data_IF_824760388776
#
_entry.id   IF_824760388776
#
_cell.length_a   1.000
_cell.length_b   1.000
_cell.length_c   1.000
_cell.angle_alpha   90.00
_cell.angle_beta   90.00
_cell.angle_gamma   90.00
#
_symmetry.space_group_name_H-M   'P 1'
#
loop_
_entity.id
_entity.type
_entity.pdbx_description
1 polymer ?
#
# COMPACT_ATOMS: atom_id res chain seq x y z
N UNK A 1 26.60 -30.72 3.99
CA UNK A 1 26.21 -29.94 2.64
C UNK A 1 25.29 -29.15 2.95
N UNK A 2 23.95 -29.81 3.01
CA UNK A 2 22.86 -28.49 3.04
C UNK A 2 22.73 -27.33 4.00
N UNK A 3 23.03 -27.82 4.93
CA UNK A 3 22.81 -26.87 5.83
C UNK A 3 23.55 -25.50 6.10
N UNK A 4 24.59 -25.62 5.22
CA UNK A 4 25.76 -24.45 5.54
C UNK A 4 25.16 -23.49 3.89
N UNK A 5 24.77 -24.14 2.92
CA UNK A 5 24.09 -23.53 1.72
C UNK A 5 22.90 -22.43 1.95
N UNK A 6 22.32 -23.42 2.77
CA UNK A 6 20.93 -22.28 3.43
C UNK A 6 21.47 -21.40 4.21
N UNK A 7 22.35 -21.34 5.12
CA UNK A 7 22.67 -20.11 5.81
C UNK A 7 23.59 -19.03 4.51
N UNK A 8 24.21 -19.30 4.38
CA UNK A 8 24.74 -18.55 3.32
C UNK A 8 23.91 -17.86 2.53
N UNK A 9 22.44 -18.23 1.67
CA UNK A 9 21.37 -18.05 1.11
C UNK A 9 20.55 -17.03 2.26
N UNK A 10 20.62 -17.50 2.94
CA UNK A 10 19.67 -16.58 4.30
C UNK A 10 20.51 -14.92 4.40
N UNK A 11 21.74 -15.30 4.80
CA UNK A 11 22.70 -14.18 4.93
C UNK A 11 22.68 -13.35 3.62
N UNK A 12 22.65 -13.72 2.59
CA UNK A 12 22.61 -13.10 0.93
C UNK A 12 20.78 -11.97 0.69
N UNK A 13 19.87 -12.99 1.07
CA UNK A 13 19.06 -12.10 0.87
C UNK A 13 18.33 -11.22 2.29
N UNK A 14 19.29 -11.36 3.48
CA UNK A 14 19.00 -10.46 4.33
C UNK A 14 19.65 -9.37 4.31
N UNK A 15 20.68 -9.17 3.16
CA UNK A 15 21.69 -7.60 2.66
C UNK A 15 20.88 -7.27 1.37
N UNK A 16 19.60 -8.04 0.94
CA UNK A 16 19.49 -7.56 -0.38
C UNK A 16 18.80 -6.13 -0.29
N UNK A 17 17.65 -6.49 0.76
CA UNK A 17 16.99 -5.08 1.60
C UNK A 17 17.48 -3.86 1.43
N UNK A 18 18.89 -3.87 2.08
CA UNK A 18 18.83 -2.25 2.31
C UNK A 18 19.97 -2.04 1.47
N UNK A 19 19.65 -2.32 0.31
CA UNK A 19 20.22 -2.14 -0.77
C UNK A 19 19.77 -0.76 -1.49
N UNK A 20 20.24 0.29 -2.07
CA UNK A 20 19.62 1.25 -2.85
C UNK A 20 18.75 1.44 -3.47
N UNK A 21 17.95 2.09 -3.75
CA UNK A 21 16.16 1.71 -4.36
C UNK A 21 17.09 1.14 -5.80
N UNK A 22 17.67 1.64 -7.07
CA UNK A 22 18.24 1.42 -7.66
C UNK A 22 19.12 -0.10 -8.04
N UNK A 23 19.12 -0.54 -6.85
CA UNK A 23 19.79 -1.85 -6.97
C UNK A 23 19.17 -2.81 -6.57
N UNK A 24 17.36 -2.31 -6.19
CA UNK A 24 16.58 -3.40 -5.93
C UNK A 24 16.48 -4.34 -7.15
N UNK A 25 16.46 -5.97 -6.98
CA UNK A 25 16.16 -6.54 -8.44
C UNK A 25 14.96 -6.22 -9.01
N UNK A 26 13.73 -5.97 -8.65
CA UNK A 26 12.50 -5.49 -8.96
C UNK A 26 12.07 -4.80 -9.42
N UNK A 27 12.93 -3.57 -8.71
CA UNK A 27 12.73 -1.96 -9.28
C UNK A 27 13.10 -1.93 -10.87
N UNK A 28 14.34 -2.29 -11.07
CA UNK A 28 15.15 -2.49 -12.69
C UNK A 28 14.18 -2.63 -13.78
N UNK A 29 13.47 -3.98 -13.25
CA UNK A 29 12.64 -4.49 -14.09
C UNK A 29 11.25 -3.70 -14.24
N UNK A 30 11.10 -3.28 -13.15
CA UNK A 30 9.23 -2.46 -13.11
C UNK A 30 9.86 -1.35 -13.82
N UNK A 31 11.05 -0.31 -13.24
CA UNK A 31 11.37 0.81 -13.94
C UNK A 31 11.57 0.34 -15.75
N UNK A 32 11.90 -0.51 -16.42
CA UNK A 32 12.31 -0.97 -17.79
C UNK A 32 10.44 -1.11 -17.89
N UNK A 33 9.50 -1.95 -17.50
CA UNK A 33 7.95 -1.50 -17.92
C UNK A 33 7.74 -0.47 -17.62
N UNK A 34 7.74 0.49 -16.73
CA UNK A 34 7.20 1.94 -16.98
C UNK A 34 7.88 2.71 -18.27
N UNK A 35 9.16 2.65 -18.49
CA UNK A 35 9.34 3.30 -19.26
C UNK A 35 8.63 2.65 -20.67
N UNK A 36 9.00 1.42 -21.02
CA UNK A 36 8.11 0.94 -22.05
C UNK A 36 6.62 1.12 -22.37
N UNK A 37 6.32 1.10 -21.16
CA UNK A 37 4.87 1.56 -21.50
C UNK A 37 4.45 3.16 -21.96
N UNK A 38 5.57 3.60 -21.93
CA UNK A 38 5.25 5.63 -22.40
C UNK A 38 5.79 5.63 -24.11
N UNK A 39 5.17 6.76 -24.63
CA UNK A 39 5.44 7.58 -25.96
C UNK A 39 6.89 7.15 -26.28
N UNK A 40 7.37 6.01 -27.01
CA UNK A 40 8.73 6.20 -27.51
C UNK A 40 8.98 7.65 -27.92
N UNK A 41 7.94 8.54 -28.81
CA UNK A 41 8.33 10.21 -28.99
C UNK A 41 9.26 10.76 -28.22
N UNK A 42 8.69 10.76 -26.80
CA UNK A 42 9.47 11.43 -25.48
C UNK A 42 10.67 11.17 -25.19
N UNK A 43 10.30 10.14 -25.44
CA UNK A 43 12.70 9.38 -25.38
C UNK A 43 13.26 9.86 -26.39
N UNK A 44 13.18 9.78 -27.42
CA UNK A 44 13.48 10.33 -28.65
C UNK A 44 13.24 11.83 -28.43
N UNK A 45 12.75 12.76 -28.39
CA UNK A 45 12.60 14.16 -28.08
C UNK A 45 13.38 14.62 -26.55
N UNK A 46 13.46 14.06 -25.45
CA UNK A 46 13.86 14.28 -24.40
C UNK A 46 15.33 13.83 -24.10
N UNK A 47 15.49 13.08 -24.67
CA UNK A 47 16.92 12.54 -24.68
C UNK A 47 18.09 12.62 -25.60
N UNK A 48 19.31 12.64 -25.30
CA UNK A 48 20.28 12.73 -26.52
C UNK A 48 20.84 11.75 -26.79
N UNK A 49 21.16 11.35 -28.05
CA UNK A 49 21.47 10.80 -29.13
C UNK A 49 20.80 9.12 -28.93
N UNK A 50 19.62 8.81 -28.16
CA UNK A 50 18.46 7.69 -28.59
C UNK A 50 18.36 7.10 -29.65
N UNK A 51 19.08 5.87 -30.68
CA UNK A 51 18.96 5.36 -31.60
C UNK A 51 17.94 4.19 -31.42
N UNK A 52 16.61 4.16 -30.60
CA UNK A 52 15.73 3.24 -30.49
C UNK A 52 16.12 2.33 -29.06
N UNK A 53 15.12 2.22 -28.53
CA UNK A 53 15.05 1.25 -27.56
C UNK A 53 15.18 -0.35 -27.86
N UNK A 54 16.34 -1.21 -27.47
CA UNK A 54 15.99 -2.90 -28.13
C UNK A 54 15.06 -3.61 -26.89
N UNK A 55 15.02 -4.73 -27.48
CA UNK A 55 13.62 -5.30 -26.14
C UNK A 55 14.08 -6.30 -24.80
N UNK A 56 15.60 -5.58 -24.64
CA UNK A 56 16.06 -6.45 -23.69
C UNK A 56 16.03 -5.30 -22.58
N UNK A 57 16.54 -5.69 -21.18
CA UNK A 57 16.66 -4.82 -19.88
C UNK A 57 17.32 -3.63 -20.06
N UNK A 58 17.93 -3.03 -21.31
CA UNK A 58 18.73 -1.63 -21.47
C UNK A 58 17.84 -0.48 -21.38
N UNK A 59 16.56 -0.89 -21.54
CA UNK A 59 15.73 0.66 -20.98
C UNK A 59 15.81 1.27 -20.24
N UNK A 60 16.59 0.38 -19.01
CA UNK A 60 15.97 1.01 -17.31
C UNK A 60 17.75 1.74 -17.32
N UNK A 61 18.97 1.02 -18.03
CA UNK A 61 20.31 1.48 -18.21
C UNK A 61 20.41 2.55 -18.82
N UNK A 62 19.75 3.10 -19.85
CA UNK A 62 19.72 4.46 -20.62
C UNK A 62 19.06 5.16 -19.76
N UNK A 63 17.84 5.40 -18.56
CA UNK A 63 17.83 6.10 -18.03
C UNK A 63 18.03 6.33 -16.26
N UNK A 64 18.74 5.16 -15.92
CA UNK A 64 19.22 5.28 -14.65
C UNK A 64 20.33 6.35 -14.07
N UNK A 65 21.26 7.01 -15.48
CA UNK A 65 21.73 7.97 -15.21
C UNK A 65 21.22 9.10 -15.10
N UNK A 66 19.78 9.67 -15.71
CA UNK A 66 19.22 10.51 -15.56
C UNK A 66 18.50 10.35 -13.88
N UNK A 67 17.94 9.03 -13.69
CA UNK A 67 17.62 9.47 -12.15
C UNK A 67 18.55 9.72 -11.12
N UNK A 68 19.82 9.01 -11.22
CA UNK A 68 21.14 9.44 -10.26
C UNK A 68 20.94 10.73 -10.25
N UNK A 69 21.11 11.87 -11.21
CA UNK A 69 21.07 13.19 -11.73
C UNK A 69 20.14 13.78 -10.96
N UNK A 70 18.80 13.67 -11.46
CA UNK A 70 17.84 13.99 -10.76
C UNK A 70 17.90 13.95 -9.44
N UNK A 71 18.11 13.13 -8.65
CA UNK A 71 18.24 13.02 -7.24
C UNK A 71 19.35 13.86 -6.48
N UNK A 72 20.06 13.78 -7.14
CA UNK A 72 21.35 14.83 -6.68
C UNK A 72 20.95 16.30 -6.89
N UNK A 73 20.34 16.36 -7.67
CA UNK A 73 19.63 18.20 -8.02
C UNK A 73 18.68 18.50 -7.06
N UNK A 74 17.78 16.98 -6.79
CA UNK A 74 16.56 17.60 -5.74
C UNK A 74 17.53 17.22 -4.21
N UNK A 75 18.55 16.86 -4.17
CA UNK A 75 19.13 16.94 -2.60
C UNK A 75 20.17 18.36 -2.70
N UNK A 76 20.39 18.48 -3.68
CA UNK A 76 21.42 20.21 -3.55
C UNK A 76 20.30 21.83 -3.22
N UNK A 77 19.09 21.18 -4.19
CA UNK A 77 18.28 22.57 -4.06
C UNK A 77 17.52 22.59 -2.98
N UNK A 78 17.14 23.70 -1.99
CA UNK A 78 16.66 24.20 -1.26
C UNK A 78 15.20 23.70 -1.32
N UNK A 79 14.72 24.87 -2.68
CA UNK A 79 13.21 24.53 -2.56
C UNK A 79 13.60 24.38 -4.70
N UNK A 80 13.85 22.83 -4.71
CA UNK A 80 13.47 22.69 -6.17
C UNK A 80 12.31 22.27 -6.91
N UNK A 81 12.04 23.02 -7.96
CA UNK A 81 10.68 22.79 -8.92
C UNK A 81 11.25 21.61 -10.00
N UNK A 82 9.87 21.46 -11.10
CA UNK A 82 10.43 20.93 -12.42
C UNK A 82 11.19 21.52 -13.54
N UNK A 83 10.78 22.79 -13.51
CA UNK A 83 11.68 23.52 -14.26
C UNK A 83 13.05 23.57 -14.09
N UNK A 84 13.45 24.25 -12.86
CA UNK A 84 14.72 24.08 -12.39
C UNK A 84 15.64 23.13 -12.33
N UNK A 85 15.18 21.78 -12.18
CA UNK A 85 15.26 20.54 -12.40
C UNK A 85 15.94 20.42 -14.37
N UNK A 86 14.92 20.78 -14.42
CA UNK A 86 15.17 20.21 -16.31
C UNK A 86 16.02 21.42 -16.71
N UNK A 87 16.22 22.69 -16.36
CA UNK A 87 16.93 23.47 -17.01
C UNK A 87 18.40 23.21 -16.55
N UNK A 88 18.62 22.56 -15.24
CA UNK A 88 19.83 21.70 -14.83
C UNK A 88 20.13 20.66 -15.40
N UNK A 89 19.36 20.36 -15.87
CA UNK A 89 19.46 18.91 -16.54
C UNK A 89 20.20 19.01 -18.30
N UNK A 90 19.33 19.98 -19.06
CA UNK A 90 19.87 20.54 -20.51
C UNK A 90 21.07 21.16 -19.95
N UNK A 91 21.14 22.25 -19.13
CA UNK A 91 23.08 22.83 -19.00
C UNK A 91 23.84 21.88 -18.82
N UNK A 92 23.33 20.55 -18.35
CA UNK A 92 24.31 19.36 -18.57
C UNK A 92 24.33 18.60 -19.73
N UNK A 93 23.62 19.02 -20.56
CA UNK A 93 23.32 18.04 -21.87
C UNK A 93 22.81 16.78 -22.02
N UNK A 94 21.93 16.52 -20.66
CA UNK A 94 21.25 14.75 -20.09
C UNK A 94 20.21 14.88 -20.89
N UNK A 95 19.72 16.34 -21.30
CA UNK A 95 18.16 16.08 -21.45
C UNK A 95 18.50 17.46 -23.23
N UNK A 96 18.03 16.76 -24.02
CA UNK A 96 17.72 17.71 -25.18
C UNK A 96 16.26 18.70 -25.44
N UNK A 97 17.30 20.12 -24.97
CA UNK A 97 16.09 21.53 -25.00
C UNK A 97 16.51 22.42 -26.50
N UNK A 98 16.44 21.50 -27.88
CA UNK A 98 16.51 22.31 -29.25
C UNK A 98 15.57 22.91 -28.83
N UNK A 99 15.78 23.91 -30.01
CA UNK A 99 14.34 25.35 -30.16
C UNK A 99 13.58 25.01 -30.28
N UNK A 100 12.61 23.47 -30.38
CA UNK A 100 11.71 23.25 -30.10
C UNK A 100 10.71 22.94 -29.09
N UNK A 101 9.49 23.93 -28.84
CA UNK A 101 9.06 24.26 -27.39
C UNK A 101 8.25 22.39 -27.32
N UNK A 102 8.00 22.00 -28.27
CA UNK A 102 8.22 20.31 -28.12
C UNK A 102 9.01 19.31 -26.93
N UNK A 103 10.58 19.97 -27.58
CA UNK A 103 11.68 18.87 -26.88
C UNK A 103 11.63 19.40 -25.49
N UNK A 104 11.53 20.33 -25.53
CA UNK A 104 11.34 21.13 -23.71
C UNK A 104 10.40 20.81 -23.07
N UNK A 105 8.66 20.43 -23.63
CA UNK A 105 8.40 19.64 -22.68
C UNK A 105 8.24 18.60 -22.45
N UNK A 106 8.75 17.29 -23.81
CA UNK A 106 9.32 16.23 -23.00
C UNK A 106 10.42 15.91 -22.09
N UNK A 107 11.53 16.85 -22.07
CA UNK A 107 12.12 17.02 -20.89
C UNK A 107 11.44 17.34 -19.68
N UNK A 108 10.71 18.44 -19.37
CA UNK A 108 9.63 18.66 -18.12
C UNK A 108 9.11 16.93 -17.93
N UNK A 109 8.55 16.75 -18.49
CA UNK A 109 8.12 15.13 -18.76
C UNK A 109 8.68 14.16 -18.07
N UNK A 110 9.61 14.19 -18.33
CA UNK A 110 10.57 13.12 -18.40
C UNK A 110 11.52 13.23 -16.88
N UNK A 111 11.44 14.65 -16.07
CA UNK A 111 11.14 14.81 -15.12
C UNK A 111 10.60 14.49 -13.71
N UNK A 112 9.37 15.05 -14.44
CA UNK A 112 8.02 14.15 -13.76
C UNK A 112 7.91 13.37 -13.31
N UNK A 113 8.08 11.96 -14.85
CA UNK A 113 8.52 10.79 -14.73
C UNK A 113 9.27 10.11 -13.93
N UNK A 114 10.46 10.78 -13.69
CA UNK A 114 11.42 10.69 -12.93
C UNK A 114 11.06 10.62 -11.31
N UNK A 115 10.37 12.09 -10.77
CA UNK A 115 10.49 12.07 -9.65
C UNK A 115 8.90 11.10 -8.97
N UNK A 116 8.38 10.72 -9.83
CA UNK A 116 7.16 9.53 -9.76
C UNK A 116 8.16 8.01 -10.02
N UNK A 117 8.94 7.53 -10.22
CA UNK A 117 9.94 6.54 -10.59
C UNK A 117 10.40 6.63 -8.72
N UNK A 118 11.32 7.58 -8.76
CA UNK A 118 12.09 7.86 -7.73
C UNK A 118 11.00 7.86 -6.48
N UNK A 119 9.93 7.93 -6.49
CA UNK A 119 9.33 8.47 -4.82
C UNK A 119 8.36 7.17 -5.06
N UNK A 120 7.65 6.87 -6.21
CA UNK A 120 6.92 5.78 -5.99
C UNK A 120 5.56 6.45 -5.67
N UNK A 121 5.44 7.40 -5.40
CA UNK A 121 4.50 8.34 -4.60
C UNK A 121 3.25 8.79 -5.97
N UNK A 122 3.52 8.06 -7.21
CA UNK A 122 2.75 8.51 -8.47
C UNK A 122 3.54 7.25 -9.80
N UNK A 123 2.36 7.13 -10.38
CA UNK A 123 3.13 6.44 -11.99
C UNK A 123 2.38 7.67 -13.36
N UNK A 124 3.53 8.16 -13.48
CA UNK A 124 3.05 8.94 -14.90
C UNK A 124 2.60 8.69 -15.64
N UNK A 125 1.37 9.34 -16.37
CA UNK A 125 0.49 8.97 -17.56
C UNK A 125 1.45 10.15 -18.89
N UNK A 126 1.90 9.12 -19.05
CA UNK A 126 3.16 10.87 -20.45
C UNK A 126 1.64 10.38 -21.85
N UNK A 127 0.88 10.08 -22.21
CA UNK A 127 0.44 9.96 -23.15
C UNK A 127 -0.15 11.07 -24.19
N UNK A 128 -0.08 12.07 -23.37
CA UNK A 128 -0.96 13.93 -23.85
C UNK A 128 0.22 14.72 -23.64
N UNK A 129 1.50 14.44 -23.47
CA UNK A 129 3.10 15.20 -23.39
C UNK A 129 2.89 16.45 -24.12
N UNK A 130 2.22 16.40 -25.33
CA UNK A 130 2.56 17.72 -26.16
C UNK A 130 1.25 18.76 -25.63
N UNK A 131 -0.12 18.57 -24.96
CA UNK A 131 -0.25 19.25 -24.13
C UNK A 131 0.59 20.70 -23.16
N UNK A 132 1.51 19.51 -22.40
CA UNK A 132 2.46 20.05 -21.20
C UNK A 132 1.74 20.07 -20.09
N UNK A 133 0.57 19.04 -19.85
CA UNK A 133 -0.15 18.81 -18.63
C UNK A 133 0.72 17.79 -18.01
N UNK A 134 0.84 17.86 -16.99
CA UNK A 134 1.36 16.75 -16.03
C UNK A 134 0.17 15.99 -15.50
N UNK A 135 0.48 14.29 -15.80
CA UNK A 135 -0.77 13.50 -15.71
C UNK A 135 -0.09 12.36 -15.06
N UNK A 136 -1.33 11.69 -14.07
CA UNK A 136 -0.70 10.29 -13.36
C UNK A 136 -2.07 9.80 -13.83
N UNK A 137 -1.65 8.09 -13.48
CA UNK A 137 -2.38 7.25 -14.25
C UNK A 137 -3.13 6.76 -12.71
N UNK A 138 -4.01 6.71 -13.31
CA UNK A 138 -5.07 5.94 -12.27
C UNK A 138 -5.29 4.58 -12.23
N UNK A 139 -4.56 4.40 -10.86
CA UNK A 139 -4.39 2.74 -10.62
C UNK A 139 -5.36 2.22 -9.48
N UNK A 140 -6.84 3.19 -9.39
CA UNK A 140 -7.85 3.30 -8.30
C UNK A 140 -8.92 2.92 -9.23
N UNK A 141 -9.13 2.41 -10.39
CA UNK A 141 -9.99 2.32 -11.43
C UNK A 141 -11.36 3.24 -11.47
N UNK A 142 -10.65 4.34 -11.17
CA UNK A 142 -11.90 5.58 -11.22
C UNK A 142 -12.26 5.87 -10.07
N UNK A 143 -11.71 4.51 -9.15
CA UNK A 143 -12.06 5.79 -7.60
C UNK A 143 -11.06 6.55 -7.26
N UNK A 144 -11.54 7.72 -6.57
CA UNK A 144 -10.99 9.09 -6.10
C UNK A 144 -10.83 9.09 -4.73
N UNK A 145 -9.81 8.96 -4.23
CA UNK A 145 -9.63 8.66 -2.72
C UNK A 145 -9.23 10.08 -2.19
N UNK A 146 -8.64 10.60 -0.89
CA UNK A 146 -8.11 11.27 -0.17
C UNK A 146 -6.69 11.64 -0.91
N UNK A 147 -5.70 10.99 -1.54
CA UNK A 147 -4.61 10.91 -2.17
C UNK A 147 -4.90 11.21 -3.38
N UNK A 148 -5.18 10.91 -4.38
CA UNK A 148 -5.21 10.92 -5.94
C UNK A 148 -6.31 12.33 -6.36
N UNK A 149 -7.14 13.36 -5.37
CA UNK A 149 -8.19 14.19 -5.94
C UNK A 149 -8.10 14.36 -7.39
N UNK A 150 -6.90 14.81 -7.86
CA UNK A 150 -7.04 15.61 -9.45
C UNK A 150 -5.81 14.63 -10.08
N UNK A 151 -6.08 13.84 -11.16
CA UNK A 151 -5.03 13.35 -12.19
C UNK A 151 -4.48 13.73 -12.94
N UNK A 152 -4.49 15.47 -12.94
CA UNK A 152 -3.70 16.17 -14.35
C UNK A 152 -3.95 17.48 -13.94
N UNK A 153 -2.94 17.96 -13.80
CA UNK A 153 -1.91 19.36 -13.49
C UNK A 153 -1.53 20.00 -14.76
N UNK A 154 -1.85 21.28 -14.85
CA UNK A 154 -1.72 22.11 -16.01
C UNK A 154 -0.37 22.51 -15.91
N UNK A 155 0.41 23.02 -17.23
CA UNK A 155 1.62 23.15 -17.11
C UNK A 155 2.61 23.92 -16.44
N UNK A 156 2.09 25.47 -16.16
CA UNK A 156 2.52 25.90 -15.13
C UNK A 156 2.74 25.53 -13.82
N UNK A 157 2.39 24.93 -13.26
CA UNK A 157 2.91 23.78 -11.78
C UNK A 157 3.76 23.75 -11.72
N UNK A 158 4.52 23.24 -13.34
CA UNK A 158 5.86 23.14 -12.78
C UNK A 158 6.59 24.11 -12.33
N UNK A 159 6.68 25.14 -11.98
CA UNK A 159 6.87 26.08 -11.71
C UNK A 159 7.27 26.56 -9.71
N UNK A 160 6.36 25.56 -9.73
CA UNK A 160 6.10 25.49 -7.96
C UNK A 160 7.05 24.73 -7.44
N UNK A 161 7.43 24.55 -6.55
CA UNK A 161 8.22 23.43 -5.41
C UNK A 161 7.75 22.72 -5.17
N UNK A 162 8.48 21.36 -5.00
CA UNK A 162 7.80 19.64 -5.49
C UNK A 162 6.93 19.84 -4.12
N UNK A 163 6.65 19.94 -2.59
CA UNK A 163 5.78 20.04 -1.79
C UNK A 163 4.45 20.55 -2.77
N UNK A 164 4.20 21.65 -2.96
CA UNK A 164 3.15 22.36 -3.84
C UNK A 164 2.58 21.68 -5.13
N UNK A 165 3.80 21.52 -5.59
CA UNK A 165 3.26 20.87 -7.31
C UNK A 165 2.93 19.27 -6.89
N UNK A 166 3.27 18.58 -5.77
CA UNK A 166 2.34 17.08 -5.70
C UNK A 166 1.20 17.54 -5.23
N UNK A 167 1.06 18.56 -3.89
CA UNK A 167 0.03 18.57 -3.65
C UNK A 167 -1.19 19.05 -4.11
N UNK A 168 -1.10 19.46 -5.53
CA UNK A 168 -1.93 19.66 -7.18
C UNK A 168 -2.83 18.34 -6.90
N UNK A 169 -1.80 17.10 -7.02
CA UNK A 169 -2.75 15.81 -7.34
C UNK A 169 -3.49 15.19 -6.70
N UNK A 170 -3.52 15.66 -4.87
CA UNK A 170 -3.86 15.69 -4.13
C UNK A 170 -3.09 15.23 -2.80
N UNK A 171 -3.27 14.57 -1.40
CA UNK A 171 -2.88 14.26 -0.59
C UNK A 171 -1.55 13.00 -0.43
N UNK A 172 -0.76 13.10 -0.93
CA UNK A 172 0.03 11.80 -1.28
C UNK A 172 0.85 11.35 -0.45
N UNK A 173 1.14 12.83 0.55
CA UNK A 173 1.91 12.42 1.71
C UNK A 173 1.03 12.63 2.97
N UNK A 174 0.18 12.35 3.38
CA UNK A 174 -0.46 13.08 4.39
C UNK A 174 0.39 13.11 5.68
N UNK A 175 -0.02 14.97 6.51
CA UNK A 175 0.75 14.59 7.80
C UNK A 175 -0.17 14.57 8.74
N UNK A 176 0.36 14.24 9.55
CA UNK A 176 0.11 13.45 11.34
C UNK A 176 -1.53 14.03 11.35
N UNK A 177 -2.37 12.90 12.05
CA UNK A 177 -3.42 12.74 11.91
C UNK A 177 -4.00 13.49 11.47
N UNK A 178 -3.85 13.64 10.40
CA UNK A 178 -4.71 13.99 8.92
C UNK A 178 -6.02 13.37 9.39
N UNK A 179 -7.18 13.97 9.29
CA UNK A 179 -8.51 13.14 8.34
C UNK A 179 -9.06 13.60 7.23
N UNK A 180 -9.20 13.01 6.13
CA UNK A 180 -8.99 13.09 5.00
C UNK A 180 -10.28 12.97 4.50
N UNK A 181 -11.48 13.05 5.62
CA UNK A 181 -13.16 12.76 5.17
C UNK A 181 -13.64 14.30 5.57
N UNK A 182 -14.51 14.30 4.86
CA UNK A 182 -15.43 16.09 4.88
C UNK A 182 -16.93 15.32 6.41
N UNK A 183 -17.40 14.24 5.57
CA UNK A 183 -18.66 13.95 6.45
C UNK A 183 -18.69 13.85 7.17
N UNK A 184 -19.61 14.59 8.23
CA UNK A 184 -19.59 14.66 9.85
C UNK A 184 -19.32 13.34 10.12
N UNK A 185 -20.05 12.66 10.33
CA UNK A 185 -20.21 11.14 11.08
C UNK A 185 -18.75 10.21 10.55
N UNK A 186 -18.23 10.27 9.52
CA UNK A 186 -16.65 10.02 9.29
C UNK A 186 -15.72 10.68 10.43
N UNK A 187 -16.00 12.04 10.35
CA UNK A 187 -15.10 12.76 11.25
C UNK A 187 -15.55 12.47 12.65
N UNK A 188 -16.95 11.85 13.15
CA UNK A 188 -16.96 11.71 14.20
C UNK A 188 -16.63 10.03 14.50
N UNK A 189 -16.20 9.63 13.75
CA UNK A 189 -15.61 7.87 13.59
C UNK A 189 -14.20 8.31 13.87
N UNK A 190 -13.28 9.34 13.02
CA UNK A 190 -11.88 9.32 13.09
C UNK A 190 -11.93 10.01 14.38
N UNK A 191 -12.41 10.29 15.74
CA UNK A 191 -12.53 11.00 16.86
C UNK A 191 -13.06 9.97 18.16
N UNK A 192 -13.34 9.03 17.77
CA UNK A 192 -14.20 7.53 18.22
C UNK A 192 -13.30 6.20 18.20
N UNK A 193 -13.15 6.24 17.29
CA UNK A 193 -11.98 5.10 17.16
C UNK A 193 -10.43 5.23 17.95
N UNK A 194 -10.47 5.00 18.81
CA UNK A 194 -9.10 5.33 19.38
C UNK A 194 -8.05 4.06 19.32
N UNK A 195 -8.73 2.50 19.21
CA UNK A 195 -8.15 1.74 19.08
C UNK A 195 -8.48 0.25 18.05
N UNK A 196 -7.64 -0.46 17.36
CA UNK A 196 -8.30 -1.92 16.94
C UNK A 196 -7.12 -2.81 17.30
N UNK A 197 -7.68 -3.62 17.77
CA UNK A 197 -7.50 -5.05 17.59
C UNK A 197 -7.28 -5.88 16.57
N UNK A 198 -5.85 -6.23 16.48
CA UNK A 198 -5.68 -7.14 15.77
C UNK A 198 -5.87 -8.62 15.29
N UNK A 199 -6.67 -9.27 15.82
CA UNK A 199 -7.66 -10.44 16.33
C UNK A 199 -8.76 -9.71 15.58
N UNK A 200 -9.24 -8.98 15.88
CA UNK A 200 -10.58 -8.27 15.15
C UNK A 200 -10.18 -7.65 13.87
N UNK A 201 -9.24 -7.15 13.77
CA UNK A 201 -8.93 -6.18 12.14
C UNK A 201 -7.53 -6.76 11.75
N UNK A 202 -8.26 -7.90 10.74
CA UNK A 202 -6.99 -8.56 9.74
C UNK A 202 -7.25 -8.97 8.35
N UNK A 203 -6.82 -9.38 7.45
CA UNK A 203 -6.75 -9.42 6.10
C UNK A 203 -7.88 -10.58 6.12
N UNK A 204 -7.90 -11.44 6.60
CA UNK A 204 -8.89 -12.78 6.74
C UNK A 204 -9.72 -12.40 7.16
N UNK A 205 -10.59 -11.40 8.35
CA UNK A 205 -11.35 -11.01 9.00
C UNK A 205 -11.97 -9.99 7.38
N UNK A 206 -11.50 -8.88 7.53
CA UNK A 206 -11.71 -8.27 6.45
C UNK A 206 -12.69 -8.62 4.86
N UNK A 207 -11.90 -9.56 4.50
CA UNK A 207 -11.80 -10.64 2.98
C UNK A 207 -12.93 -11.47 3.26
N UNK A 208 -12.97 -12.14 4.46
CA UNK A 208 -13.81 -13.40 4.22
C UNK A 208 -15.01 -13.33 4.84
N UNK A 209 -15.32 -12.31 5.89
CA UNK A 209 -16.70 -11.90 7.17
C UNK A 209 -16.88 -10.73 6.35
N UNK A 210 -16.16 -9.32 5.94
CA UNK A 210 -16.61 -8.34 5.88
C UNK A 210 -16.54 -7.78 3.97
N UNK A 211 -16.32 -9.03 3.23
CA UNK A 211 -16.34 -9.13 1.83
C UNK A 211 -15.49 -8.77 0.73
N UNK A 212 -14.25 -8.07 1.74
CA UNK A 212 -13.56 -6.56 1.29
C UNK A 212 -12.39 -7.37 0.10
N UNK A 213 -12.13 -7.18 -0.40
CA UNK A 213 -11.50 -7.52 -2.21
C UNK A 213 -10.38 -6.58 -2.12
N UNK A 214 -9.21 -6.90 -2.08
CA UNK A 214 -7.45 -6.64 -2.09
C UNK A 214 -7.34 -6.80 -3.55
N UNK A 215 -6.68 -4.85 -3.67
CA UNK A 215 -6.09 -5.00 -5.09
C UNK A 215 -4.77 -4.20 -4.70
N UNK A 216 -3.58 -5.37 -5.57
CA UNK A 216 -2.44 -4.96 -5.33
C UNK A 216 -1.81 -3.72 -6.63
N UNK A 217 -1.88 -2.45 -6.22
CA UNK A 217 -1.12 -1.38 -6.66
C UNK A 217 0.03 -1.07 -6.29
N UNK A 218 1.14 -0.41 -7.33
CA UNK A 218 2.54 -0.08 -8.04
C UNK A 218 2.87 1.72 -7.14
N UNK A 219 1.43 2.55 -6.89
CA UNK A 219 1.60 3.45 -5.95
C UNK A 219 1.53 3.66 -4.65
N UNK A 220 2.85 3.86 -3.98
CA UNK A 220 2.66 4.38 -2.33
C UNK A 220 1.16 4.89 -1.93
N UNK A 221 1.42 6.10 -2.13
CA UNK A 221 0.25 6.85 -2.04
C UNK A 221 -1.15 6.55 -2.09
N UNK A 222 -1.37 4.93 -2.46
CA UNK A 222 -2.98 4.86 -2.66
C UNK A 222 -2.58 3.67 -1.91
N UNK A 223 -1.75 3.15 -0.51
CA UNK A 223 -1.88 2.64 0.10
C UNK A 223 -3.15 2.10 1.56
N UNK A 224 -3.80 1.43 1.58
CA UNK A 224 -4.60 1.72 2.21
C UNK A 224 -6.38 2.10 1.98
N UNK A 225 -6.20 2.52 0.83
CA UNK A 225 -7.45 3.49 0.35
C UNK A 225 -8.38 2.61 -0.09
N UNK A 226 -9.79 2.74 0.49
CA UNK A 226 -10.76 2.21 0.32
C UNK A 226 -11.85 2.80 -0.69
N UNK A 227 -12.34 2.29 -1.61
CA UNK A 227 -13.75 2.12 -2.34
C UNK A 227 -14.18 1.59 -1.75
N UNK A 228 -15.32 2.00 -0.73
CA UNK A 228 -16.61 1.65 0.11
C UNK A 228 -17.68 1.31 -0.82
N UNK A 229 -17.83 1.77 -2.77
CA UNK A 229 -19.04 1.11 -2.78
C UNK A 229 -18.43 -0.76 -3.49
N UNK A 230 -17.13 -0.31 -4.26
CA UNK A 230 -17.12 -1.55 -4.68
C UNK A 230 -16.21 -2.55 -3.54
N UNK A 231 -16.42 -2.16 -2.68
CA UNK A 231 -15.99 -2.84 -1.62
C UNK A 231 -14.22 -3.24 -1.16
N UNK A 232 -13.73 -2.43 -1.95
CA UNK A 232 -12.16 -2.23 -2.92
C UNK A 232 -10.75 -1.79 -2.24
N UNK A 233 -10.05 -2.62 -1.01
CA UNK A 233 -8.80 -1.84 -0.55
C UNK A 233 -8.01 -1.92 -1.50
N UNK A 234 -6.60 -0.73 -1.75
CA UNK A 234 -5.51 -1.01 -2.80
C UNK A 234 -4.56 -1.00 -1.40
N UNK A 235 -3.54 -1.66 -2.15
CA UNK A 235 -2.43 -2.07 -1.21
C UNK A 235 -1.19 -2.00 -2.01
N UNK A 236 -0.25 -1.19 -1.75
CA UNK A 236 0.69 -0.87 -1.82
C UNK A 236 1.90 -2.53 -2.61
N UNK A 237 2.74 -2.72 -3.52
CA UNK A 237 3.17 -4.02 -3.96
C UNK A 237 4.20 -4.36 -3.03
N UNK A 238 5.26 -2.82 -3.06
CA UNK A 238 6.60 -3.26 -2.71
C UNK A 238 7.13 -2.58 -1.81
N UNK A 239 7.14 -3.30 -0.40
CA UNK A 239 7.25 -2.69 0.75
C UNK A 239 9.37 -2.71 0.92
N UNK A 240 9.98 -3.50 -0.15
CA UNK A 240 10.97 -3.50 0.29
C UNK A 240 11.49 -1.98 0.03
N UNK A 241 10.71 -0.62 -0.93
CA UNK A 241 10.94 0.24 -1.35
C UNK A 241 11.09 1.02 0.07
N UNK A 242 9.88 0.78 1.09
CA UNK A 242 10.09 1.81 2.16
C UNK A 242 11.08 1.33 3.20
N UNK A 243 11.62 -0.08 3.61
CA UNK A 243 12.93 -0.81 4.26
C UNK A 243 14.57 0.04 3.42
N UNK A 244 14.50 0.19 1.96
CA UNK A 244 15.78 0.57 1.41
C UNK A 244 15.72 2.02 1.73
N UNK A 245 14.36 3.24 1.77
CA UNK A 245 14.43 4.45 1.88
C UNK A 245 14.99 4.51 3.48
N UNK A 246 14.06 3.41 4.25
CA UNK A 246 14.67 4.03 6.13
C UNK A 246 15.97 3.33 6.32
N UNK A 247 16.80 2.14 5.42
CA UNK A 247 17.65 1.87 5.80
C UNK A 247 18.75 2.70 5.37
N UNK A 248 18.92 3.92 4.79
CA UNK A 248 20.10 4.70 4.49
C UNK A 248 20.18 5.39 5.83
N UNK A 249 19.77 5.53 6.56
CA UNK A 249 20.01 6.71 7.88
C UNK A 249 20.76 5.97 8.87
N UNK A 250 21.05 4.78 8.70
CA UNK A 250 22.08 3.88 9.82
C UNK A 250 23.63 3.74 9.12
N UNK A 251 24.00 4.18 7.85
CA UNK A 251 25.17 3.89 7.66
C UNK A 251 25.77 5.30 7.61
N UNK A 252 25.38 6.42 7.13
CA UNK A 252 25.86 7.94 7.44
C UNK A 252 25.55 7.91 9.05
N UNK A 253 26.65 7.85 9.93
CA UNK A 253 26.98 8.05 11.14
C UNK A 253 27.13 9.69 11.52
N UNK A 254 26.25 10.31 10.29
CA UNK A 254 26.41 12.15 10.29
C UNK A 254 24.43 12.17 10.83
N UNK A 255 24.59 12.98 11.32
CA UNK A 255 23.04 13.99 11.86
C UNK A 255 22.42 14.36 10.80
N UNK A 256 22.94 14.22 9.56
CA UNK A 256 22.36 14.83 8.29
C UNK A 256 20.88 14.14 8.30
N UNK A 257 19.69 15.12 7.41
CA UNK A 257 18.60 14.17 7.23
C UNK A 257 18.38 13.12 5.92
N UNK A 258 17.68 12.36 6.13
CA UNK A 258 17.46 11.35 4.72
C UNK A 258 18.06 11.88 3.44
N UNK A 259 18.77 11.57 2.76
CA UNK A 259 18.86 12.19 1.62
C UNK A 259 18.12 11.40 0.20
N UNK A 260 16.84 11.22 0.33
CA UNK A 260 16.12 10.24 -0.50
C UNK A 260 15.20 11.18 -0.87
N UNK A 261 14.93 11.51 -2.63
CA UNK A 261 14.28 11.95 -3.61
C UNK A 261 12.49 12.64 -1.91
N UNK A 262 12.12 11.39 -2.21
CA UNK A 262 11.07 11.20 -1.44
C UNK A 262 10.54 12.21 -0.16
N UNK A 263 12.08 12.13 0.93
CA UNK A 263 12.38 13.31 1.85
C UNK A 263 12.06 14.38 1.22
N UNK A 264 12.94 14.70 0.54
CA UNK A 264 13.07 16.11 -0.14
C UNK A 264 11.40 16.68 -0.95
N UNK A 265 10.08 16.33 -0.88
CA UNK A 265 9.09 16.33 -1.26
C UNK A 265 7.88 16.40 -0.47
N UNK A 266 8.85 16.60 0.92
CA UNK A 266 8.15 16.89 1.87
C UNK A 266 8.49 18.20 2.62
N UNK A 267 7.20 18.87 3.75
CA UNK A 267 7.48 20.29 3.68
C UNK A 267 8.87 20.66 5.02
N UNK A 268 9.52 21.46 4.37
CA UNK A 268 10.77 22.04 5.54
C UNK A 268 10.27 22.89 6.90
N UNK A 269 10.93 22.36 8.05
CA UNK A 269 10.29 22.95 9.24
C UNK A 269 10.52 24.38 9.54
N UNK A 270 10.65 25.37 8.49
CA UNK A 270 10.25 26.90 8.28
C UNK A 270 8.63 27.21 8.48
N UNK A 271 8.77 27.51 9.80
CA UNK A 271 6.85 27.99 9.68
C UNK A 271 6.83 28.79 9.03
N UNK A 272 5.75 28.59 8.32
CA UNK A 272 4.61 30.24 7.90
C UNK A 272 3.29 29.71 6.99
N UNK A 273 3.05 28.09 7.05
CA UNK A 273 1.58 28.20 6.50
C UNK A 273 0.83 26.52 7.17
N UNK A 274 -0.09 26.95 7.40
CA UNK A 274 -0.77 25.14 7.85
C UNK A 274 -0.98 24.66 6.27
N UNK A 275 -0.13 24.15 5.51
CA UNK A 275 -0.25 22.91 4.69
C UNK A 275 -0.40 22.00 5.12
N UNK A 276 -1.50 21.15 4.48
CA UNK A 276 -1.97 19.65 4.86
C UNK A 276 -0.96 19.35 4.17
N UNK A 277 0.23 19.13 4.34
CA UNK A 277 1.38 17.91 3.63
C UNK A 277 2.30 17.45 4.89
N UNK A 278 2.66 16.17 4.56
CA UNK A 278 3.99 15.82 5.67
C UNK A 278 4.65 16.56 5.43
N UNK A 279 5.61 16.63 6.58
CA UNK A 279 7.24 17.10 6.93
C UNK A 279 8.12 15.73 6.56
N UNK A 280 9.61 15.89 6.52
CA UNK A 280 10.40 14.73 6.68
C UNK A 280 10.45 14.27 7.16
N UNK A 281 9.88 14.24 9.06
CA UNK A 281 9.81 13.47 9.61
C UNK A 281 8.72 12.56 9.69
N UNK A 282 7.70 13.25 9.23
CA UNK A 282 6.09 12.49 9.13
C UNK A 282 6.54 11.19 7.71
N UNK A 283 7.02 11.58 6.82
CA UNK A 283 7.14 10.58 5.89
C UNK A 283 8.14 9.63 6.53
N UNK A 284 9.19 9.64 7.26
CA UNK A 284 9.73 8.86 7.94
C UNK A 284 8.83 7.61 8.98
N UNK A 285 8.10 8.37 9.19
CA UNK A 285 6.43 7.54 10.05
C UNK A 285 5.78 6.95 9.76
N UNK A 286 5.57 7.77 8.44
CA UNK A 286 4.42 7.37 7.24
C UNK A 286 4.80 5.54 6.67
N UNK A 287 6.34 5.76 6.35
CA UNK A 287 6.92 4.50 5.43
C UNK A 287 6.88 3.47 6.64
N UNK A 288 7.07 3.83 7.79
CA UNK A 288 7.26 2.65 9.21
C UNK A 288 5.78 2.33 9.37
N UNK A 289 4.96 2.87 9.47
CA UNK A 289 3.25 2.66 9.61
C UNK A 289 2.89 2.00 8.73
N UNK A 290 2.98 2.24 7.14
CA UNK A 290 3.44 1.33 5.92
C UNK A 290 3.69 -0.11 6.46
N UNK A 291 4.95 -0.16 6.50
CA UNK A 291 5.43 -1.60 7.10
C UNK A 291 4.41 -2.39 8.17
N UNK A 292 4.26 -0.92 9.27
CA UNK A 292 3.82 -1.78 10.25
C UNK A 292 1.75 -2.27 9.87
N UNK A 293 1.28 -1.84 8.84
CA UNK A 293 0.14 -1.97 8.45
C UNK A 293 -0.24 -3.97 7.61
N UNK A 294 1.20 -3.92 7.28
CA UNK A 294 1.37 -4.97 7.22
C UNK A 294 1.52 -6.76 7.66
N UNK A 295 2.17 -5.90 8.59
CA UNK A 295 2.30 -6.74 9.71
C UNK A 295 0.33 -6.99 10.74
N UNK A 296 0.35 -5.92 10.49
CA UNK A 296 -1.24 -5.60 11.36
C UNK A 296 -2.25 -6.59 10.62
N UNK A 297 -2.04 -6.42 9.16
CA UNK A 297 -3.32 -7.40 7.99
C UNK A 297 -2.95 -8.60 7.90
N UNK A 298 -1.56 -9.08 8.31
CA UNK A 298 -1.42 -10.49 7.34
C UNK A 298 -0.47 -10.84 8.45
N UNK A 299 0.58 -10.26 9.03
CA UNK A 299 1.80 -10.58 9.65
C UNK A 299 1.46 -12.01 10.84
N UNK A 300 0.61 -11.11 12.14
CA UNK A 300 0.41 -11.40 13.03
C UNK A 300 -0.89 -12.70 13.07
N UNK A 301 -1.89 -12.57 11.95
CA UNK A 301 -3.32 -13.68 11.91
C UNK A 301 -2.79 -14.72 11.00
N UNK A 302 -2.04 -16.16 12.12
CA UNK A 302 -1.95 -17.20 10.88
C UNK A 302 -3.20 -17.98 9.39
N UNK A 303 -4.37 -17.29 9.66
CA UNK A 303 -5.58 -16.99 8.77
C UNK A 303 -5.30 -16.00 7.49
N UNK A 304 -4.69 -14.99 7.98
CA UNK A 304 -4.12 -13.91 7.17
C UNK A 304 -3.02 -14.42 6.45
N UNK A 305 -2.17 -14.68 6.97
CA UNK A 305 -0.84 -15.28 6.53
C UNK A 305 -1.04 -16.74 5.31
N UNK A 306 -1.87 -17.34 5.76
CA UNK A 306 -2.33 -18.66 4.67
C UNK A 306 -3.35 -17.93 3.41
N UNK A 307 -4.08 -16.60 3.55
CA UNK A 307 -4.94 -16.19 2.76
C UNK A 307 -3.75 -15.18 2.02
N UNK A 308 -3.10 -14.68 2.56
CA UNK A 308 -1.77 -14.26 1.77
C UNK A 308 -1.29 -14.97 0.39
N UNK A 309 -0.71 -16.36 1.06
CA UNK A 309 -0.18 -17.25 0.06
C UNK A 309 -1.55 -17.77 -1.57
N UNK A 310 -2.89 -17.12 -1.25
CA UNK A 310 -4.01 -17.25 -2.35
C UNK A 310 -3.96 -16.18 -2.78
N UNK A 311 -3.46 -14.71 -2.82
CA UNK A 311 -3.90 -13.54 -3.13
C UNK A 311 -3.01 -13.14 -4.28
N UNK A 312 -1.88 -13.97 -4.50
CA UNK A 312 -0.94 -13.68 -5.88
C UNK A 312 -0.82 -12.36 -6.15
N UNK A 313 0.01 -11.80 -4.92
CA UNK A 313 0.27 -10.50 -5.28
C UNK A 313 0.68 -9.54 -6.85
N UNK A 314 2.02 -10.37 -7.28
CA UNK A 314 2.56 -10.41 -8.36
C UNK A 314 1.59 -11.70 -9.82
N UNK A 315 0.22 -11.59 -9.51
CA UNK A 315 -0.25 -12.11 -10.72
C UNK A 315 0.05 -11.53 -12.05
N UNK A 316 0.84 -12.40 -12.67
CA UNK A 316 1.04 -11.69 -14.29
C UNK A 316 2.26 -11.07 -14.38
N UNK A 317 3.20 -11.17 -13.59
CA UNK A 317 4.64 -10.38 -13.64
C UNK A 317 5.34 -11.56 -13.20
N UNK A 318 6.46 -12.19 -13.84
CA UNK A 318 7.99 -12.73 -13.80
C UNK A 318 8.58 -12.48 -12.68
N UNK A 319 9.27 -13.18 -12.23
CA UNK A 319 10.26 -13.43 -10.82
C UNK A 319 10.90 -12.44 -10.72
N UNK A 320 11.49 -11.28 -11.74
CA UNK A 320 12.47 -10.62 -11.51
C UNK A 320 11.92 -9.35 -11.25
N UNK A 321 10.30 -9.35 -11.20
CA UNK A 321 9.87 -8.34 -10.76
C UNK A 321 8.97 -8.27 -9.60
N UNK A 322 9.37 -9.23 -9.09
CA UNK A 322 8.91 -9.97 -7.70
C UNK A 322 9.20 -9.59 -6.40
N UNK A 323 8.72 -8.56 -5.43
CA UNK A 323 9.52 -8.07 -4.05
C UNK A 323 9.36 -9.04 -3.26
N UNK A 324 10.68 -9.81 -2.92
CA UNK A 324 11.03 -10.74 -2.10
C UNK A 324 10.25 -10.35 -1.06
N UNK A 325 11.02 -9.15 -0.60
CA UNK A 325 10.12 -8.54 0.83
C UNK A 325 8.57 -9.12 1.67
N UNK A 326 8.12 -8.41 0.33
CA UNK A 326 6.28 -8.73 0.48
C UNK A 326 6.06 -10.23 1.08
N UNK A 327 6.32 -11.37 0.79
CA UNK A 327 5.88 -12.40 1.28
C UNK A 327 6.96 -12.66 2.28
N UNK A 328 8.01 -12.28 2.92
CA UNK A 328 8.50 -12.29 4.43
C UNK A 328 7.49 -11.49 4.77
N UNK A 329 7.32 -10.32 4.93
CA UNK A 329 6.48 -9.68 5.93
C UNK A 329 5.34 -9.66 6.24
N UNK A 330 4.68 -10.26 5.53
CA UNK A 330 3.67 -10.58 5.65
C UNK A 330 2.85 -12.09 5.73
N UNK A 331 3.95 -13.31 5.11
CA UNK A 331 3.65 -14.73 5.40
C UNK A 331 4.22 -15.46 6.44
N UNK A 332 4.98 -14.54 7.38
CA UNK A 332 5.87 -15.24 8.35
C UNK A 332 5.35 -14.37 9.65
N UNK A 333 5.20 -15.42 10.61
CA UNK A 333 4.42 -15.21 12.04
C UNK A 333 5.77 -14.07 12.87
N UNK A 334 7.33 -14.35 12.38
CA UNK A 334 8.44 -13.19 13.01
C UNK A 334 9.09 -13.28 11.84
N UNK A 335 8.77 -11.74 11.07
CA UNK A 335 9.60 -11.26 10.30
C UNK A 335 10.81 -10.85 10.63
N UNK A 336 12.04 -10.75 9.78
CA UNK A 336 13.96 -10.39 10.39
C UNK A 336 13.17 -9.00 9.66
N UNK A 337 12.51 -7.56 10.13
CA UNK A 337 12.78 -6.85 9.16
C UNK A 337 13.88 -6.08 9.63
N UNK A 338 14.48 -4.89 8.77
CA UNK A 338 15.52 -4.50 9.29
C UNK A 338 15.62 -3.37 10.35
N UNK A 339 13.70 -3.25 9.75
CA UNK A 339 13.55 -1.88 10.76
C UNK A 339 12.62 -2.75 11.98
N UNK A 340 12.82 -1.60 12.95
CA UNK A 340 12.16 -2.21 13.91
C UNK A 340 10.68 -1.51 14.00
N UNK A 341 9.66 -2.85 14.07
CA UNK A 341 8.10 -2.63 14.14
C UNK A 341 7.89 -3.09 15.16
N UNK A 342 7.01 -2.13 16.06
CA UNK A 342 6.31 -2.68 17.17
C UNK A 342 5.05 -3.20 16.95
N UNK A 343 4.98 -4.65 17.41
CA UNK A 343 3.69 -5.49 16.87
C UNK A 343 2.82 -5.08 18.40
N UNK A 344 1.60 -4.95 18.34
CA UNK A 344 1.06 -5.05 19.45
C UNK A 344 -0.43 -5.83 19.11
N UNK A 345 -0.98 -6.29 20.34
CA UNK A 345 -2.63 -6.98 20.25
C UNK A 345 -3.48 -6.39 20.24
N UNK A 346 -3.56 -4.81 20.64
CA UNK A 346 -4.56 -3.38 20.05
C UNK A 346 -3.40 -2.26 19.77
N UNK A 347 -3.94 -1.65 18.77
CA UNK A 347 -3.01 -0.32 18.35
C UNK A 347 -3.49 0.80 18.70
N UNK A 348 -3.17 1.88 19.53
CA UNK A 348 -3.31 2.74 19.38
C UNK A 348 -3.61 3.50 17.95
N UNK A 349 -4.33 4.45 17.30
CA UNK A 349 -4.72 4.72 16.21
C UNK A 349 -3.81 5.91 15.60
N UNK A 350 -3.80 6.80 16.86
CA UNK A 350 -2.84 8.26 17.02
C UNK A 350 -1.52 7.96 17.08
N UNK A 351 -1.67 6.89 18.05
CA UNK A 351 -0.02 6.53 18.56
C UNK A 351 0.77 6.06 17.51
N UNK A 352 0.07 4.50 16.88
CA UNK A 352 0.91 3.64 15.97
C UNK A 352 0.80 3.57 14.86
N UNK A 353 0.05 4.56 14.19
CA UNK A 353 -0.66 4.95 12.87
C UNK A 353 -1.29 6.30 12.51
N UNK A 354 -0.61 7.20 12.88
CA UNK A 354 -0.91 8.88 13.27
C UNK A 354 -1.18 9.20 11.70
N UNK A 355 -0.49 8.51 10.82
CA UNK A 355 -0.64 9.37 8.98
C UNK A 355 -1.72 8.17 8.14
N UNK A 356 -1.55 7.03 8.40
CA UNK A 356 -2.88 6.21 7.92
C UNK A 356 -3.77 6.08 8.42
N UNK A 357 -4.30 6.43 10.07
CA UNK A 357 -5.39 6.44 10.95
C UNK A 357 -6.40 7.01 10.46
N UNK A 358 -6.73 7.83 9.29
CA UNK A 358 -7.84 8.26 8.43
C UNK A 358 -7.96 7.15 7.68
N UNK A 359 -7.50 6.41 7.11
CA UNK A 359 -7.42 5.34 6.17
C UNK A 359 -8.05 3.81 7.01
N UNK A 360 -7.18 3.82 7.64
CA UNK A 360 -7.61 2.59 8.98
C UNK A 360 -8.80 2.43 9.63
N UNK A 361 -9.13 3.89 9.94
CA UNK A 361 -10.18 4.15 10.92
C UNK A 361 -11.84 4.29 9.64
N UNK A 362 -11.71 4.18 8.50
CA UNK A 362 -12.56 4.39 7.26
C UNK A 362 -12.99 2.57 7.15
N UNK A 363 -11.45 1.93 6.82
CA UNK A 363 -11.36 0.20 6.57
C UNK A 363 -12.15 -0.34 7.97
N UNK A 364 -12.10 0.23 9.38
CA UNK A 364 -12.74 0.07 10.30
C UNK A 364 -14.30 -0.05 10.66
N UNK A 365 -14.49 1.29 10.22
CA UNK A 365 -16.14 1.42 10.31
C UNK A 365 -16.66 0.68 9.08
N UNK A 366 -16.24 0.20 7.82
CA UNK A 366 -16.71 -0.33 6.61
C UNK A 366 -17.11 -1.68 7.29
N UNK A 367 -15.34 -2.06 8.06
CA UNK A 367 -15.97 -3.44 8.56
C UNK A 367 -16.64 -3.68 9.73
N UNK A 368 -16.97 -2.70 10.47
CA UNK A 368 -18.19 -2.62 11.62
C UNK A 368 -19.44 -2.90 11.06
N UNK A 369 -19.71 -1.87 10.09
CA UNK A 369 -20.91 -1.67 9.19
C UNK A 369 -21.45 -2.88 8.36
N UNK A 370 -20.78 -4.16 7.98
CA UNK A 370 -20.97 -5.43 7.44
C UNK A 370 -20.97 -6.66 8.42
N UNK A 371 -22.48 -6.69 8.81
CA UNK A 371 -22.40 -8.17 9.65
C UNK A 371 -22.48 -9.02 9.13
N UNK A 372 -22.40 -9.96 9.94
CA UNK A 372 -22.09 -11.56 8.94
C UNK A 372 -23.39 -11.90 8.53
N UNK A 373 -23.93 -11.94 7.51
CA UNK A 373 -24.91 -12.66 6.97
C UNK A 373 -25.20 -13.87 6.46
N UNK A 374 -24.46 -14.78 6.68
CA UNK A 374 -24.34 -16.47 6.56
C UNK A 374 -24.11 -17.18 8.27
N UNK A 375 -24.62 -18.30 8.54
CA UNK A 375 -24.54 -18.99 9.18
C UNK A 375 -22.89 -19.52 9.58
N UNK A 376 -22.51 -19.66 8.89
CA UNK A 376 -20.98 -20.07 8.42
C UNK A 376 -20.23 -19.06 8.61
N UNK A 377 -20.67 -17.41 8.47
CA UNK A 377 -20.00 -16.22 9.03
C UNK A 377 -19.84 -15.98 10.35
N UNK A 378 -21.62 -16.06 10.77
CA UNK A 378 -21.44 -15.89 12.73
C UNK A 378 -21.18 -17.17 13.45
N UNK A 379 -20.44 -18.02 13.14
CA UNK A 379 -19.81 -19.40 13.66
C UNK A 379 -18.61 -19.22 13.33
N UNK A 380 -17.88 -18.22 12.54
CA UNK A 380 -16.54 -18.07 12.44
C UNK A 380 -16.09 -16.03 12.94
N UNK A 381 -17.59 -15.45 13.48
CA UNK A 381 -17.11 -14.13 13.41
C UNK A 381 -17.41 -14.24 14.84
N UNK A 382 -16.16 -13.91 15.59
CA UNK A 382 -15.78 -13.55 17.12
C UNK A 382 -16.11 -11.89 17.40
N UNK A 383 -16.00 -11.18 16.75
CA UNK A 383 -16.05 -9.88 16.82
C UNK A 383 -17.23 -9.31 17.98
N UNK A 384 -18.27 -10.17 17.66
CA UNK A 384 -19.62 -9.77 18.13
C UNK A 384 -19.82 -11.00 19.11
N UNK A 385 -18.98 -11.10 20.34
CA UNK A 385 -19.03 -11.94 21.51
C UNK A 385 -20.99 -12.49 21.49
N UNK A 386 -21.58 -11.27 21.52
CA UNK A 386 -23.16 -11.34 22.31
C UNK A 386 -23.91 -12.63 21.18
N UNK A 387 -24.02 -12.23 19.75
CA UNK A 387 -24.56 -13.02 18.85
C UNK A 387 -23.93 -14.01 18.54
N UNK A 388 -22.51 -14.44 18.88
CA UNK A 388 -21.81 -15.37 18.49
C UNK A 388 -22.06 -16.57 19.81
N UNK A 389 -22.68 -16.12 20.74
CA UNK A 389 -23.02 -16.80 22.70
C UNK A 389 -24.43 -17.08 22.10
N UNK A 390 -25.40 -16.19 21.35
CA UNK A 390 -26.36 -16.22 21.19
C UNK A 390 -26.52 -17.37 20.15
N UNK A 391 -25.90 -17.47 19.11
CA UNK A 391 -26.24 -18.54 18.38
C UNK A 391 -25.65 -20.24 18.72
N UNK A 392 -24.52 -19.67 19.89
CA UNK A 392 -24.13 -21.22 20.51
C UNK A 392 -25.42 -21.46 21.27
N UNK A 393 -25.83 -20.89 22.00
CA UNK A 393 -26.81 -20.91 23.04
C UNK A 393 -28.25 -21.76 22.21
N UNK A 394 -28.75 -21.07 21.41
CA UNK A 394 -29.70 -21.81 20.54
C UNK A 394 -29.05 -22.97 19.31
N UNK A 395 -27.85 -22.97 19.24
CA UNK A 395 -27.80 -24.52 18.40
C UNK A 395 -27.72 -25.61 19.83
N UNK A 396 -26.89 -25.21 20.82
CA UNK A 396 -27.05 -25.94 22.13
C UNK A 396 -28.94 -26.39 22.86
N UNK A 397 -29.21 -25.51 22.91
CA UNK A 397 -30.63 -25.58 23.56
C UNK A 397 -31.93 -26.18 22.36
N UNK A 398 -30.98 -25.89 21.25
CA UNK A 398 -32.28 -26.32 20.09
C UNK A 398 -32.29 -28.23 20.08
N UNK A 399 -30.81 -28.16 19.84
CA UNK A 399 -30.27 -29.78 19.86
C UNK A 399 -30.63 -30.68 20.51
N UNK A 400 -30.55 -30.08 21.85
CA UNK A 400 -30.90 -30.98 23.14
C UNK A 400 -32.86 -30.92 23.23
N UNK A 401 -33.33 -29.99 22.91
CA UNK A 401 -34.91 -30.14 22.70
C UNK A 401 -34.81 -30.75 21.55
N UNK A 402 -34.49 -31.36 20.99
CA UNK A 402 -35.43 -32.32 19.62
C UNK A 402 -34.63 -33.68 19.90
N UNK A 403 -33.11 -33.90 20.58
CA UNK A 403 -33.31 -35.20 21.10
C UNK A 403 -33.93 -35.56 22.74
N UNK A 404 -34.15 -34.36 23.22
CA UNK A 404 -35.40 -35.24 24.58
C UNK A 404 -36.97 -35.20 23.61
N UNK A 405 -37.28 -34.65 22.75
CA UNK A 405 -38.48 -34.87 22.14
C UNK A 405 -38.20 -36.06 21.23
N UNK A 406 -37.07 -36.52 20.54
CA UNK A 406 -37.14 -38.25 20.15
C UNK A 406 -37.17 -39.16 21.02
N UNK A 407 -36.47 -39.13 22.50
CA UNK A 407 -36.51 -40.27 23.57
C UNK A 407 -37.59 -40.14 23.78
N UNK A 408 -38.67 -38.99 24.40
CA UNK A 408 -39.94 -39.45 24.39
C UNK A 408 -40.96 -39.82 23.77
N UNK A 409 -40.81 -39.46 22.49
CA UNK A 409 -41.59 -40.44 21.46
C UNK A 409 -41.19 -41.43 21.55
N UNK A 410 -39.87 -42.25 21.44
CA UNK A 410 -39.61 -43.92 21.47
C UNK A 410 -39.83 -44.05 22.75
N UNK A 411 -39.95 -44.08 24.27
CA UNK A 411 -40.35 -43.98 25.10
C UNK A 411 -42.22 -44.47 25.14
N UNK A 412 -43.18 -43.31 24.67
CA UNK A 412 -44.33 -43.43 24.45
C UNK A 412 -44.47 -44.76 23.33
N UNK A 413 -43.64 -45.37 22.38
CA UNK A 413 -44.10 -46.26 21.30
C UNK A 413 -43.75 -47.35 22.24
N UNK A 414 -42.46 -47.52 23.06
CA UNK A 414 -42.44 -48.56 24.01
C UNK A 414 -43.57 -48.98 24.76
N UNK A 415 -44.47 -48.14 25.54
CA UNK A 415 -45.49 -48.32 26.31
C UNK A 415 -46.51 -48.64 25.70
N UNK A 416 -47.16 -47.55 24.16
CA UNK A 416 -47.88 -48.19 23.56
C UNK A 416 -47.78 -49.63 23.02
N UNK A 417 -46.35 -50.26 22.37
CA UNK A 417 -46.73 -51.77 22.40
C UNK A 417 -46.52 -52.51 23.26
N UNK A 418 -45.77 -52.53 24.30
CA UNK A 418 -46.45 -53.23 25.66
C UNK A 418 -47.58 -53.02 26.23
N UNK A 419 -48.83 -52.02 26.07
CA UNK A 419 -50.04 -52.10 26.29
C UNK A 419 -50.79 -52.84 25.23
N UNK A 420 -50.62 -53.19 24.00
CA UNK A 420 -50.90 -53.81 22.68
C UNK A 420 -50.40 -55.28 23.12
N UNK A 421 -49.27 -55.72 23.91
CA UNK A 421 -49.29 -56.72 23.87
C UNK A 421 -49.77 -57.09 25.08
N UNK A 422 -50.36 -56.60 26.40
CA UNK A 422 -51.19 -56.84 27.23
C UNK A 422 -52.68 -57.04 26.91
N UNK A 423 -52.89 -56.43 25.82
CA UNK A 423 -54.58 -56.86 25.59
C UNK A 423 -54.51 -57.76 24.72
N UNK A 424 -53.65 -58.08 23.76
CA UNK A 424 -53.70 -59.59 22.79
C UNK A 424 -53.35 -60.57 24.03
N UNK A 425 -52.83 -60.24 25.01
CA UNK A 425 -53.00 -61.87 26.34
C UNK A 425 -53.85 -62.25 27.41
N UNK A 426 -55.52 -60.99 26.85
CA UNK A 426 -56.21 -61.04 27.62
C UNK A 426 -57.30 -61.79 26.92
#
# INVERSE_FOLDING_TARGET
MNYLARKRSAVSVESSWNAPLTELPWYRWWLSQQIRSQPQRLLLLGLPNVEGIDDSNGAAELILPLLERVKDLVAAQESATVDSITDALAGLGMLSVNDRCEAYQSAKQLVFAALGWLTMLYKPNLSNFTAGEFAILDETDGYRGGSQVCLVQLPHSSKQDLPSFLLGFGLMLPPRDYCVVDAPDDKKMFQKTKAITAKDFNAHVLTKVCGLRIQWVDCLSCHLELDRHSGTLFLFRYPSFCVSTLGRRKQSGTKQPPDDVIHRCGLQESGTIDIPWASQRDIVELLKEILLSYRLLFGQSSQSRHLFRQLQPFAGIPSQGHDQFLPLICGKSKCPCPVTLVERDEYDMAGDFPHLRSRLVLLNSYASGKQPRSILQLWRDKRDSTAWIAFWSVLIFGSASIFLRVLQTAFQILQFVQGLKQEVNK
#
